data_IF_712731639928
#
_entry.id   IF_712731639928
#
_cell.length_a   1.000
_cell.length_b   1.000
_cell.length_c   1.000
_cell.angle_alpha   90.00
_cell.angle_beta   90.00
_cell.angle_gamma   90.00
#
_symmetry.space_group_name_H-M   'P 1'
#
loop_
_entity.id
_entity.type
_entity.pdbx_description
1 polymer ?
#
# COMPACT_ATOMS: atom_id res chain seq x y z
N UNK A 1 28.90 31.21 6.63
CA UNK A 1 29.35 29.56 7.20
C UNK A 1 30.57 29.39 6.04
N UNK A 2 31.89 29.13 6.48
CA UNK A 2 32.80 29.58 5.44
C UNK A 2 32.82 27.70 4.61
N UNK A 3 32.94 28.32 3.56
CA UNK A 3 33.28 26.43 2.35
C UNK A 3 34.03 25.41 2.89
N UNK A 4 35.26 26.38 3.21
CA UNK A 4 36.51 25.38 4.37
C UNK A 4 35.86 24.79 5.54
N UNK A 5 35.11 24.91 6.15
CA UNK A 5 34.77 24.42 7.67
C UNK A 5 33.71 23.01 6.94
N UNK A 6 32.94 23.21 5.98
CA UNK A 6 32.05 21.93 5.84
C UNK A 6 33.14 20.93 5.28
N UNK A 7 33.87 21.32 4.93
CA UNK A 7 35.00 19.90 3.84
C UNK A 7 35.83 19.06 5.34
N UNK A 8 36.03 19.82 6.49
CA UNK A 8 37.32 19.27 7.51
C UNK A 8 36.25 18.29 8.03
N UNK A 9 35.33 18.90 8.20
CA UNK A 9 34.06 18.15 9.33
C UNK A 9 33.44 16.82 8.39
N UNK A 10 33.68 16.73 7.39
CA UNK A 10 33.09 16.01 6.59
C UNK A 10 34.43 14.78 6.41
N UNK A 11 35.81 14.96 6.09
CA UNK A 11 37.00 14.17 6.30
C UNK A 11 37.33 13.96 7.81
N UNK A 12 36.65 14.42 8.78
CA UNK A 12 36.80 13.84 10.29
C UNK A 12 35.80 12.73 10.38
N UNK A 13 34.47 13.12 10.15
CA UNK A 13 33.07 12.25 10.23
C UNK A 13 33.95 10.73 9.22
N UNK A 14 34.32 10.97 8.15
CA UNK A 14 35.08 10.09 7.16
C UNK A 14 35.47 9.02 8.35
N UNK A 15 36.63 9.72 8.79
CA UNK A 15 37.73 8.86 9.10
C UNK A 15 37.37 8.51 10.63
N UNK A 16 36.35 9.31 11.02
CA UNK A 16 35.89 8.39 12.88
C UNK A 16 34.92 7.07 12.44
N UNK A 17 34.15 6.95 10.89
CA UNK A 17 33.96 5.83 10.74
C UNK A 17 34.55 4.71 10.09
N UNK A 18 35.80 5.13 9.84
CA UNK A 18 36.82 3.59 9.47
C UNK A 18 37.32 3.47 10.66
N UNK A 19 37.79 4.34 11.62
CA UNK A 19 37.97 3.51 12.99
C UNK A 19 37.08 2.73 13.50
N UNK A 20 35.68 3.64 13.54
CA UNK A 20 34.58 2.51 14.26
C UNK A 20 34.80 1.56 13.78
N UNK A 21 34.51 1.61 12.05
CA UNK A 21 34.75 0.23 11.49
C UNK A 21 35.53 -1.11 11.92
N UNK A 22 37.22 -0.55 11.86
CA UNK A 22 38.18 -1.55 12.10
C UNK A 22 37.78 -1.74 13.72
N UNK A 23 37.76 -1.08 14.15
CA UNK A 23 37.96 -0.98 15.59
C UNK A 23 35.89 -1.93 16.34
N UNK A 24 35.56 -2.40 15.16
CA UNK A 24 33.74 -3.00 15.16
C UNK A 24 32.84 -2.31 16.58
N UNK A 25 33.47 -1.24 16.74
CA UNK A 25 32.24 -0.27 17.71
C UNK A 25 31.80 0.99 16.31
N UNK A 26 30.76 1.41 17.27
CA UNK A 26 29.73 2.62 16.63
C UNK A 26 30.74 3.41 16.43
N UNK A 27 30.34 4.56 15.49
CA UNK A 27 31.02 6.00 15.37
C UNK A 27 30.78 6.80 16.30
N UNK A 28 29.85 6.59 17.17
CA UNK A 28 29.73 8.03 18.02
C UNK A 28 30.45 7.38 19.36
N UNK A 29 31.10 6.01 19.69
CA UNK A 29 31.77 5.55 20.57
C UNK A 29 33.20 6.32 20.57
N UNK A 30 33.66 6.56 19.48
CA UNK A 30 34.77 6.94 19.01
C UNK A 30 34.98 8.50 19.06
N UNK A 31 33.70 8.92 18.18
CA UNK A 31 33.89 10.54 18.66
C UNK A 31 32.44 11.18 18.72
N UNK A 32 31.75 11.70 19.45
CA UNK A 32 30.33 12.61 18.91
C UNK A 32 30.56 13.17 18.17
N UNK A 33 29.45 13.86 17.23
CA UNK A 33 29.51 14.66 16.62
C UNK A 33 29.65 16.19 16.71
N UNK A 34 29.14 16.33 18.37
CA UNK A 34 29.67 17.78 18.76
C UNK A 34 30.94 18.04 18.71
N UNK A 35 31.57 16.90 19.08
CA UNK A 35 32.68 17.18 18.94
C UNK A 35 33.76 16.93 17.92
N UNK A 36 33.15 16.62 16.65
CA UNK A 36 33.78 16.82 15.34
C UNK A 36 33.71 17.99 15.10
N UNK A 37 32.43 19.21 15.15
CA UNK A 37 32.13 20.12 14.98
C UNK A 37 33.12 20.81 15.84
N UNK A 38 33.37 20.97 17.26
CA UNK A 38 33.75 21.52 17.90
C UNK A 38 35.40 21.73 17.54
N UNK A 39 35.77 20.42 16.67
CA UNK A 39 37.48 20.50 16.42
C UNK A 39 37.40 20.85 14.95
N UNK A 40 36.72 20.60 14.12
CA UNK A 40 36.17 21.89 13.10
C UNK A 40 36.35 22.81 12.92
N UNK A 41 35.27 23.97 13.77
CA UNK A 41 35.90 25.37 14.06
C UNK A 41 36.90 25.26 14.81
N UNK A 42 37.35 24.89 15.59
CA UNK A 42 38.88 25.76 16.37
C UNK A 42 39.73 24.92 15.54
N UNK A 43 40.54 23.83 15.01
CA UNK A 43 41.21 23.81 14.23
C UNK A 43 42.34 23.50 15.31
N UNK A 44 42.22 22.48 15.77
CA UNK A 44 43.34 22.13 17.02
C UNK A 44 44.97 21.81 16.31
N UNK A 45 45.70 22.25 16.43
CA UNK A 45 47.12 21.78 15.24
C UNK A 45 48.28 21.04 16.82
N UNK A 46 47.79 20.84 17.62
CA UNK A 46 48.74 20.20 18.56
C UNK A 46 48.00 18.80 19.27
N UNK A 47 48.28 18.33 19.90
CA UNK A 47 47.40 17.25 21.02
C UNK A 47 47.11 18.44 22.42
N UNK A 48 47.73 18.95 22.97
CA UNK A 48 47.48 19.97 23.89
C UNK A 48 46.09 20.57 23.77
N UNK A 49 46.03 21.45 22.66
CA UNK A 49 44.89 22.29 22.00
C UNK A 49 43.45 21.51 22.07
N UNK A 50 44.08 20.05 21.27
CA UNK A 50 42.68 18.94 21.51
C UNK A 50 42.50 18.93 22.57
N UNK A 51 42.91 18.74 23.63
CA UNK A 51 42.41 18.35 25.16
C UNK A 51 41.41 19.57 25.97
N UNK A 52 41.57 20.74 24.81
CA UNK A 52 40.70 21.63 25.57
C UNK A 52 39.39 21.35 25.56
N UNK A 53 39.16 20.57 23.94
CA UNK A 53 38.07 20.14 23.56
C UNK A 53 37.03 19.66 24.45
N UNK A 54 35.85 19.80 24.82
CA UNK A 54 35.22 19.11 25.61
C UNK A 54 34.53 17.49 25.09
N UNK A 55 35.07 17.03 25.71
CA UNK A 55 34.63 15.39 25.77
C UNK A 55 35.76 14.79 24.79
N UNK A 56 36.98 15.19 24.49
CA UNK A 56 38.40 14.81 24.62
C UNK A 56 39.33 14.39 25.87
N UNK A 57 39.10 13.82 26.45
CA UNK A 57 39.68 13.47 27.63
C UNK A 57 40.72 12.59 27.62
N UNK A 58 41.67 12.41 28.67
CA UNK A 58 43.29 11.79 28.02
C UNK A 58 42.99 10.65 27.96
N UNK A 59 42.04 9.28 28.06
CA UNK A 59 41.83 8.29 27.14
C UNK A 59 41.81 7.76 25.67
N UNK A 60 40.78 9.26 25.33
CA UNK A 60 40.04 9.86 24.04
C UNK A 60 41.24 10.09 22.80
N UNK A 61 42.17 11.34 23.52
CA UNK A 61 43.61 12.00 23.16
C UNK A 61 44.31 10.49 22.82
N UNK A 62 44.72 10.07 23.84
CA UNK A 62 46.26 8.99 23.96
C UNK A 62 45.24 7.87 22.41
N UNK A 63 44.24 8.07 22.10
CA UNK A 63 43.78 6.62 21.38
C UNK A 63 43.51 7.29 20.40
N UNK A 64 42.99 8.47 19.81
CA UNK A 64 42.38 9.18 18.53
C UNK A 64 43.52 10.96 18.38
N UNK A 65 44.01 11.02 19.33
CA UNK A 65 44.66 12.61 18.79
C UNK A 65 45.30 12.22 17.70
N UNK A 66 46.06 10.99 17.23
CA UNK A 66 47.11 11.05 15.93
C UNK A 66 46.01 11.05 14.67
N UNK A 67 45.08 10.38 15.05
CA UNK A 67 44.06 10.53 13.21
C UNK A 67 43.65 11.89 13.11
N UNK A 68 43.13 12.42 14.04
CA UNK A 68 42.03 14.04 14.42
C UNK A 68 43.23 14.62 13.40
N UNK A 69 44.77 14.96 14.31
CA UNK A 69 45.83 15.87 13.90
C UNK A 69 46.15 15.52 12.97
N UNK A 70 46.92 14.32 11.99
CA UNK A 70 46.61 14.20 10.64
C UNK A 70 45.51 14.37 9.80
N UNK A 71 44.46 14.36 10.43
CA UNK A 71 43.00 15.04 9.34
C UNK A 71 43.38 16.45 8.80
N UNK A 72 43.57 17.50 9.87
CA UNK A 72 43.83 18.75 10.83
C UNK A 72 44.68 18.95 9.49
N UNK A 73 46.68 18.21 9.87
CA UNK A 73 47.20 18.58 8.76
C UNK A 73 46.85 18.83 7.34
N UNK A 74 46.29 17.52 6.92
CA UNK A 74 45.74 17.36 5.36
C UNK A 74 46.97 16.45 4.95
N UNK A 75 47.43 15.57 6.10
CA UNK A 75 47.82 14.47 5.65
C UNK A 75 47.19 13.18 5.40
N UNK A 76 46.02 12.96 5.57
CA UNK A 76 44.52 12.37 5.54
C UNK A 76 44.54 12.98 3.80
N UNK A 77 44.86 11.92 3.16
CA UNK A 77 44.23 12.24 1.53
C UNK A 77 42.67 10.96 1.83
N UNK A 78 41.84 11.78 1.57
CA UNK A 78 40.28 10.71 1.46
C UNK A 78 40.97 9.70 0.68
N UNK A 79 40.49 8.21 0.77
CA UNK A 79 40.16 7.68 -0.61
C UNK A 79 39.21 8.46 -1.08
N UNK A 80 39.98 8.86 -2.56
CA UNK A 80 38.82 9.63 -2.91
C UNK A 80 37.62 8.63 -3.29
N UNK A 81 36.18 9.36 -2.81
CA UNK A 81 34.97 8.94 -2.89
C UNK A 81 34.92 7.73 -4.28
N UNK A 82 34.59 6.34 -3.58
CA UNK A 82 34.84 5.37 -4.85
C UNK A 82 33.88 6.07 -5.59
N UNK A 83 34.18 6.23 -6.78
CA UNK A 83 33.38 6.55 -7.82
C UNK A 83 32.65 5.29 -7.69
N UNK A 84 31.25 5.25 -7.53
CA UNK A 84 30.20 4.11 -7.34
C UNK A 84 31.12 3.67 -8.67
N UNK A 85 30.70 2.71 -8.94
CA UNK A 85 30.84 2.30 -10.86
C UNK A 85 29.43 3.01 -11.13
N UNK A 86 29.51 3.28 -12.24
CA UNK A 86 28.22 4.02 -12.18
C UNK A 86 27.19 3.09 -12.82
N UNK A 87 26.25 2.16 -12.34
CA UNK A 87 25.77 1.23 -12.71
C UNK A 87 25.02 1.77 -14.07
N UNK A 88 25.24 1.17 -15.27
CA UNK A 88 24.20 1.37 -16.54
C UNK A 88 23.35 0.49 -16.63
N UNK A 89 22.35 0.71 -16.55
CA UNK A 89 21.21 -0.66 -16.40
C UNK A 89 20.77 -0.36 -17.48
N UNK A 90 20.25 -1.31 -18.18
CA UNK A 90 19.70 -1.51 -19.25
C UNK A 90 18.19 -1.24 -19.02
N UNK A 91 17.29 -0.71 -19.88
CA UNK A 91 15.74 -0.34 -19.74
C UNK A 91 14.91 -1.13 -19.16
N UNK A 92 15.28 -2.38 -19.39
CA UNK A 92 14.70 -3.45 -18.96
C UNK A 92 14.76 -3.92 -17.48
N UNK A 93 16.19 -3.69 -17.43
CA UNK A 93 16.64 -3.93 -15.82
C UNK A 93 16.50 -2.88 -14.80
N UNK A 94 16.21 -1.41 -15.14
CA UNK A 94 15.78 -0.78 -14.55
C UNK A 94 14.63 -0.85 -14.16
N UNK A 95 13.48 -1.25 -15.39
CA UNK A 95 12.25 -1.13 -14.66
C UNK A 95 12.15 -2.36 -13.90
N UNK A 96 12.67 -3.45 -13.94
CA UNK A 96 12.73 -4.69 -12.61
C UNK A 96 13.43 -4.01 -11.96
N UNK A 97 14.53 -3.51 -11.61
CA UNK A 97 14.31 -2.75 -10.44
C UNK A 97 13.54 -2.21 -9.44
N UNK A 98 13.15 -0.88 -10.54
CA UNK A 98 12.12 -0.19 -9.49
C UNK A 98 11.12 -0.98 -9.87
N UNK A 99 10.40 -1.69 -10.15
CA UNK A 99 9.41 -2.64 -9.47
C UNK A 99 9.57 -3.56 -8.46
N UNK A 100 10.60 -4.05 -8.31
CA UNK A 100 11.25 -4.78 -6.97
C UNK A 100 10.92 -3.87 -5.94
N UNK A 101 11.37 -2.51 -5.95
CA UNK A 101 11.22 -1.65 -4.80
C UNK A 101 9.89 -1.23 -4.43
N UNK A 102 9.35 -1.30 -5.91
CA UNK A 102 7.75 -1.06 -5.31
C UNK A 102 6.70 -1.98 -4.44
N UNK A 103 7.21 -3.33 -4.88
CA UNK A 103 6.36 -4.29 -4.39
C UNK A 103 5.72 -4.39 -2.92
N UNK A 104 6.73 -3.82 -2.46
CA UNK A 104 6.43 -3.83 -0.76
C UNK A 104 5.40 -2.83 -0.25
N UNK A 105 5.35 -1.80 -0.93
CA UNK A 105 4.61 -0.65 -1.46
C UNK A 105 3.27 -0.94 -1.32
N UNK A 106 2.46 -1.72 -0.77
CA UNK A 106 1.45 -1.88 -1.17
C UNK A 106 0.74 -1.13 0.01
N UNK A 107 -1.34 -0.55 -0.91
CA UNK A 107 -1.56 0.81 -0.03
C UNK A 107 -2.89 0.35 -0.56
N UNK A 108 -3.45 1.39 0.37
CA UNK A 108 -5.05 1.79 0.21
C UNK A 108 -5.98 2.85 -0.06
N UNK A 109 -5.97 3.08 -1.77
CA UNK A 109 -6.15 4.48 -2.00
C UNK A 109 -7.37 5.03 -2.38
N UNK A 110 -8.08 5.78 -2.10
CA UNK A 110 -9.61 6.48 -2.13
C UNK A 110 -9.55 7.10 -3.10
N UNK A 111 -10.58 7.44 -3.81
CA UNK A 111 -10.93 8.38 -4.93
C UNK A 111 -11.90 8.40 -5.78
N UNK A 112 -12.25 8.93 -6.23
CA UNK A 112 -13.53 9.02 -7.43
C UNK A 112 -13.05 8.58 -9.16
N UNK A 113 -14.25 7.78 -9.01
CA UNK A 113 -13.65 7.34 -11.29
C UNK A 113 -13.85 8.65 -11.41
N UNK A 114 -12.94 8.66 -12.34
CA UNK A 114 -12.91 9.90 -13.35
C UNK A 114 -13.13 9.36 -14.99
N UNK A 115 -12.29 8.28 -15.40
CA UNK A 115 -12.57 7.47 -17.10
C UNK A 115 -12.16 5.94 -16.68
N UNK A 116 -12.90 5.05 -17.51
CA UNK A 116 -12.44 3.51 -16.97
C UNK A 116 -12.81 3.17 -18.81
N UNK A 117 -11.93 2.54 -18.77
CA UNK A 117 -11.71 1.42 -19.87
C UNK A 117 -11.35 -0.25 -19.56
N UNK A 118 -12.72 -0.87 -20.23
CA UNK A 118 -12.51 -2.29 -20.38
C UNK A 118 -12.05 -3.02 -21.67
N UNK A 119 -11.33 -4.03 -21.40
CA UNK A 119 -10.48 -4.43 -22.77
C UNK A 119 -10.68 -6.00 -22.21
N UNK A 120 -10.49 -6.54 -23.55
CA UNK A 120 -10.60 -8.46 -23.04
C UNK A 120 -9.40 -8.30 -21.74
N UNK A 121 -9.99 -9.20 -20.97
CA UNK A 121 -9.17 -9.59 -19.58
C UNK A 121 -8.91 -8.37 -18.97
N UNK A 122 -8.93 -7.43 -19.00
CA UNK A 122 -8.83 -6.13 -17.82
C UNK A 122 -9.20 -5.32 -17.93
N UNK A 123 -9.28 -4.31 -16.82
CA UNK A 123 -10.19 -2.91 -16.94
C UNK A 123 -9.07 -1.99 -16.45
N UNK A 124 -8.92 -1.00 -17.02
CA UNK A 124 -8.42 0.12 -16.42
C UNK A 124 -9.17 1.61 -16.44
N UNK A 125 -8.73 2.44 -15.14
CA UNK A 125 -10.06 2.93 -15.16
C UNK A 125 -8.24 4.23 -14.16
N UNK A 126 -9.49 5.48 -13.50
CA UNK A 126 -8.58 6.50 -13.08
C UNK A 126 -9.05 7.22 -12.19
N UNK A 127 -8.25 6.84 -10.81
CA UNK A 127 -8.99 7.76 -9.23
C UNK A 127 -8.54 8.96 -9.13
N UNK A 128 -8.99 9.93 -9.01
CA UNK A 128 -8.99 11.50 -8.33
C UNK A 128 -9.21 11.95 -7.28
N UNK A 129 -8.45 12.81 -6.46
CA UNK A 129 -9.03 13.23 -5.42
C UNK A 129 -10.16 13.98 -5.46
N UNK A 130 -11.36 14.45 -5.11
CA UNK A 130 -12.56 15.45 -5.25
C UNK A 130 -12.07 17.04 -4.84
N UNK A 131 -10.96 17.34 -4.37
CA UNK A 131 -10.55 18.32 -3.18
C UNK A 131 -8.87 18.47 -4.25
N UNK A 132 -8.26 17.56 -4.94
CA UNK A 132 -6.82 18.15 -5.18
C UNK A 132 -6.66 17.64 -6.67
N UNK A 133 -5.86 17.86 -7.35
CA UNK A 133 -5.41 17.92 -8.88
C UNK A 133 -4.07 17.05 -8.95
N UNK A 134 -5.06 15.61 -8.16
CA UNK A 134 -4.13 14.27 -7.87
C UNK A 134 -4.93 13.37 -9.34
N UNK A 135 -4.34 12.47 -9.74
CA UNK A 135 -4.92 11.18 -10.68
C UNK A 135 -3.85 10.24 -10.68
N UNK A 136 -4.80 9.16 -10.93
CA UNK A 136 -4.08 7.48 -10.53
C UNK A 136 -4.63 6.78 -11.23
N UNK A 137 -3.67 6.17 -12.22
CA UNK A 137 -4.19 4.96 -13.48
C UNK A 137 -4.12 3.98 -12.59
N UNK A 138 -5.24 3.23 -12.46
CA UNK A 138 -5.61 2.02 -11.79
C UNK A 138 -5.75 0.56 -13.15
N UNK A 139 -5.49 -0.63 -12.55
CA UNK A 139 -5.67 -2.06 -13.20
C UNK A 139 -6.00 -2.90 -12.79
N UNK A 140 -7.07 -3.60 -13.10
CA UNK A 140 -7.81 -4.50 -12.79
C UNK A 140 -8.02 -6.00 -13.75
N UNK A 141 -7.68 -7.27 -12.64
CA UNK A 141 -7.68 -7.91 -13.75
C UNK A 141 -9.42 -8.50 -13.88
N UNK A 142 -9.58 -8.69 -14.97
CA UNK A 142 -11.15 -8.98 -15.22
C UNK A 142 -11.76 -9.59 -14.13
N UNK A 143 -10.90 -11.33 -13.98
CA UNK A 143 -11.52 -12.54 -13.62
C UNK A 143 -11.73 -11.91 -11.87
N UNK A 144 -10.76 -10.86 -11.06
CA UNK A 144 -10.52 -10.77 -10.05
C UNK A 144 -11.93 -9.33 -9.60
N UNK A 145 -12.29 -8.42 -11.06
CA UNK A 145 -13.06 -7.64 -11.00
C UNK A 145 -14.32 -8.18 -11.37
N UNK A 146 -14.98 -9.50 -11.80
CA UNK A 146 -16.05 -10.16 -11.75
C UNK A 146 -16.20 -10.69 -10.67
N UNK A 147 -15.10 -11.14 -9.63
CA UNK A 147 -15.10 -11.89 -8.18
C UNK A 147 -15.71 -10.59 -7.30
N UNK A 148 -15.69 -9.52 -7.35
CA UNK A 148 -16.15 -8.14 -6.52
C UNK A 148 -17.93 -7.94 -6.70
N UNK A 149 -18.10 -8.66 -8.36
CA UNK A 149 -19.63 -8.25 -8.23
C UNK A 149 -19.89 -6.85 -8.68
N UNK A 150 -18.97 -6.39 -8.97
CA UNK A 150 -19.19 -4.78 -9.15
C UNK A 150 -18.79 -4.17 -10.38
N UNK A 151 -19.62 -3.29 -10.59
CA UNK A 151 -19.11 -2.58 -12.40
C UNK A 151 -18.62 -1.51 -12.19
N UNK A 152 -17.26 -1.13 -12.76
CA UNK A 152 -16.73 0.06 -12.72
C UNK A 152 -17.29 1.34 -13.51
N UNK A 153 -17.80 2.21 -13.16
CA UNK A 153 -18.54 3.50 -13.76
C UNK A 153 -17.60 4.99 -12.97
N UNK A 154 -18.25 5.70 -14.56
CA UNK A 154 -17.17 7.51 -13.92
C UNK A 154 -18.24 7.94 -12.65
N UNK A 155 -17.99 8.16 -12.15
CA UNK A 155 -18.48 8.73 -10.85
C UNK A 155 -18.55 8.08 -9.50
N UNK A 156 -17.80 7.01 -9.64
CA UNK A 156 -18.16 6.56 -8.86
C UNK A 156 -17.20 6.78 -7.25
N UNK A 157 -16.88 6.66 -6.16
CA UNK A 157 -16.04 6.62 -5.10
C UNK A 157 -15.34 5.16 -4.49
N UNK A 158 -14.98 4.62 -4.56
CA UNK A 158 -13.93 3.32 -4.23
C UNK A 158 -12.72 3.51 -2.92
N UNK A 159 -12.60 2.59 -2.62
CA UNK A 159 -11.48 2.55 -1.78
C UNK A 159 -10.81 1.12 -2.40
N UNK A 160 -9.61 1.31 -3.25
CA UNK A 160 -8.99 -0.31 -3.56
C UNK A 160 -7.41 -0.40 -2.68
N UNK A 161 -7.27 -1.81 -2.70
CA UNK A 161 -5.88 -1.82 -2.43
C UNK A 161 -5.16 -2.92 -3.05
N UNK A 162 -3.78 -2.37 -3.34
CA UNK A 162 -3.03 -2.46 -4.54
C UNK A 162 -1.42 -2.52 -3.98
N UNK A 163 -0.88 -2.32 -4.97
CA UNK A 163 0.58 -2.30 -5.39
C UNK A 163 0.84 -1.33 -6.60
N UNK A 164 1.92 -0.38 -6.66
CA UNK A 164 2.11 0.53 -7.99
C UNK A 164 3.09 -0.57 -8.69
N UNK A 165 2.80 -0.46 -10.25
CA UNK A 165 4.20 -1.07 -11.22
C UNK A 165 4.02 -0.38 -12.28
N UNK A 166 4.92 -0.60 -12.88
CA UNK A 166 5.95 0.21 -13.85
C UNK A 166 5.30 -1.09 -15.32
N UNK A 167 4.69 -0.98 -16.29
CA UNK A 167 4.65 -1.77 -17.27
C UNK A 167 5.92 -1.41 -18.10
N UNK A 168 6.43 -2.89 -18.50
CA UNK A 168 7.70 -2.90 -19.03
C UNK A 168 7.80 -2.14 -20.77
N UNK A 169 6.31 -2.66 -21.22
CA UNK A 169 6.53 -2.51 -22.57
C UNK A 169 6.22 -0.67 -22.99
N UNK A 170 5.12 0.01 -21.99
CA UNK A 170 4.56 1.36 -22.21
C UNK A 170 5.27 2.56 -21.32
N UNK A 171 5.82 1.71 -20.02
CA UNK A 171 6.98 2.68 -19.33
C UNK A 171 5.93 3.59 -18.41
N UNK A 172 4.66 2.76 -18.48
CA UNK A 172 3.13 3.27 -18.00
C UNK A 172 3.17 3.34 -16.36
N UNK A 173 3.15 3.48 -15.14
CA UNK A 173 2.88 3.57 -13.67
C UNK A 173 1.66 3.37 -13.53
N UNK A 174 1.08 2.25 -13.49
CA UNK A 174 -0.36 1.77 -12.92
C UNK A 174 -0.18 1.83 -11.48
N UNK A 175 -1.31 1.46 -10.80
CA UNK A 175 -1.65 0.96 -9.79
C UNK A 175 -2.57 -0.63 -9.84
N UNK A 176 -2.10 -1.95 -9.39
CA UNK A 176 -2.55 -3.03 -9.79
C UNK A 176 -3.10 -3.46 -8.39
N UNK A 177 -4.57 -3.45 -9.03
CA UNK A 177 -5.81 -3.57 -7.47
C UNK A 177 -5.75 -5.13 -7.42
N UNK A 178 -6.42 -5.03 -6.25
CA UNK A 178 -6.24 -6.57 -5.42
C UNK A 178 -7.64 -6.41 -4.96
N UNK A 179 -8.07 -5.57 -4.47
CA UNK A 179 -9.53 -5.45 -3.95
C UNK A 179 -9.95 -4.75 -3.88
N UNK A 180 -11.29 -4.42 -4.30
CA UNK A 180 -12.32 -3.01 -4.39
C UNK A 180 -13.08 -3.14 -3.61
N UNK A 181 -13.61 -1.76 -2.23
CA UNK A 181 -15.25 -1.57 -1.78
C UNK A 181 -15.47 -0.53 -2.26
N UNK A 182 -16.54 -0.30 -2.13
CA UNK A 182 -17.69 1.22 -2.38
C UNK A 182 -17.17 2.01 -1.13
N UNK A 183 -16.91 2.89 -1.36
CA UNK A 183 -16.98 4.23 -0.38
C UNK A 183 -18.11 4.11 0.00
N UNK A 184 -18.70 3.97 1.52
CA UNK A 184 -19.96 3.85 2.37
C UNK A 184 -20.72 2.39 2.49
N UNK A 185 -19.78 0.95 2.13
CA UNK A 185 -19.98 -0.05 2.45
C UNK A 185 -20.00 -0.20 3.73
N UNK A 186 -19.04 0.60 4.74
CA UNK A 186 -18.84 0.60 5.83
C UNK A 186 -19.87 0.97 6.82
N UNK A 187 -20.53 2.17 6.05
CA UNK A 187 -22.18 2.59 6.55
C UNK A 187 -23.22 1.49 6.26
N UNK A 188 -23.18 1.00 5.09
CA UNK A 188 -24.31 -0.39 4.55
C UNK A 188 -23.94 -1.48 5.55
N UNK A 189 -22.64 -2.02 6.13
CA UNK A 189 -22.48 -3.04 7.17
C UNK A 189 -23.06 -2.04 8.40
N UNK A 190 -22.89 -1.38 8.65
CA UNK A 190 -23.38 -0.76 9.90
C UNK A 190 -24.90 -1.36 9.96
N UNK A 191 -25.54 -0.58 9.01
CA UNK A 191 -27.02 -0.37 9.03
C UNK A 191 -27.69 -2.06 8.28
N UNK A 192 -26.72 -2.78 8.07
CA UNK A 192 -27.66 -4.59 7.84
C UNK A 192 -27.17 -4.86 9.07
N UNK A 193 -25.75 -4.63 10.21
CA UNK A 193 -26.02 -5.11 11.64
C UNK A 193 -26.96 -4.41 12.36
N UNK A 194 -27.26 -3.41 12.23
CA UNK A 194 -28.35 -2.55 13.12
C UNK A 194 -29.77 -2.99 12.73
N UNK A 195 -30.13 -2.99 11.46
CA UNK A 195 -30.97 -3.80 10.85
C UNK A 195 -31.31 -5.05 11.32
N UNK A 196 -30.35 -6.45 11.21
CA UNK A 196 -30.08 -7.70 12.07
C UNK A 196 -30.81 -7.67 13.48
N UNK A 197 -30.10 -6.63 14.00
CA UNK A 197 -30.46 -6.70 15.64
C UNK A 197 -31.87 -6.08 15.59
N UNK A 198 -32.39 -5.26 14.69
CA UNK A 198 -33.61 -5.28 15.55
C UNK A 198 -34.34 -6.16 14.67
N UNK A 199 -34.21 -6.74 13.55
CA UNK A 199 -35.08 -8.20 13.37
C UNK A 199 -34.62 -9.15 14.54
N UNK A 200 -33.83 -9.08 15.01
CA UNK A 200 -33.76 -10.69 16.15
C UNK A 200 -34.48 -10.08 17.58
N UNK A 201 -34.32 -8.57 17.66
CA UNK A 201 -35.09 -8.17 18.91
C UNK A 201 -36.87 -8.23 18.37
N UNK A 202 -37.30 -8.40 17.31
CA UNK A 202 -38.45 -8.39 16.78
C UNK A 202 -38.64 -9.84 16.61
N UNK A 203 -37.49 -10.99 16.84
CA UNK A 203 -38.14 -11.66 17.34
C UNK A 203 -37.88 -12.73 15.45
N UNK A 204 -37.87 -11.97 14.59
CA UNK A 204 -37.55 -12.36 12.75
C UNK A 204 -37.00 -14.01 12.91
N UNK A 205 -35.77 -13.98 13.20
CA UNK A 205 -35.51 -15.69 13.38
C UNK A 205 -35.65 -16.34 14.53
N UNK A 206 -36.46 -16.58 14.78
CA UNK A 206 -36.99 -17.19 16.60
C UNK A 206 -37.30 -18.54 15.69
N UNK A 207 -36.68 -19.65 15.79
CA UNK A 207 -37.50 -20.90 15.63
C UNK A 207 -38.18 -21.36 16.04
N UNK A 208 -39.22 -20.60 17.36
CA UNK A 208 -40.05 -20.95 17.45
C UNK A 208 -41.44 -20.46 16.35
N UNK A 209 -41.24 -19.67 15.44
CA UNK A 209 -42.07 -19.33 14.37
C UNK A 209 -41.82 -19.27 13.13
N UNK A 210 -41.37 -20.25 13.05
CA UNK A 210 -40.61 -21.27 11.83
C UNK A 210 -41.78 -22.10 11.43
N UNK A 211 -42.70 -22.34 10.23
CA UNK A 211 -43.57 -23.15 10.29
C UNK A 211 -42.91 -24.72 9.98
N UNK A 212 -43.13 -25.77 10.23
CA UNK A 212 -42.50 -27.27 9.87
C UNK A 212 -42.54 -27.56 8.40
N UNK A 213 -41.54 -27.66 7.58
CA UNK A 213 -41.48 -27.80 6.38
C UNK A 213 -41.93 -29.69 6.08
N UNK A 214 -43.27 -29.33 4.93
CA UNK A 214 -44.36 -30.23 4.75
C UNK A 214 -43.10 -31.34 4.26
N UNK A 215 -43.33 -32.52 4.79
CA UNK A 215 -42.86 -33.82 3.89
C UNK A 215 -43.16 -33.93 2.20
N UNK A 216 -44.55 -33.25 1.78
CA UNK A 216 -44.77 -33.77 0.85
C UNK A 216 -45.00 -32.16 0.13
N UNK A 217 -44.15 -31.53 -0.26
CA UNK A 217 -44.71 -30.48 -1.45
C UNK A 217 -45.17 -30.46 -2.62
N UNK A 218 -46.48 -30.04 -3.12
CA UNK A 218 -46.90 -29.85 -4.14
C UNK A 218 -46.87 -28.83 -5.19
N UNK A 219 -46.71 -27.51 -4.64
CA UNK A 219 -47.21 -26.11 -4.71
C UNK A 219 -45.35 -25.66 -4.75
N UNK A 220 -45.04 -24.77 -5.58
CA UNK A 220 -43.96 -24.19 -5.42
C UNK A 220 -43.78 -22.70 -5.86
N UNK A 221 -43.13 -21.57 -5.10
CA UNK A 221 -43.48 -19.67 -5.31
C UNK A 221 -41.59 -20.10 -5.31
N UNK A 222 -41.93 -20.13 -6.69
CA UNK A 222 -40.43 -18.97 -7.21
C UNK A 222 -39.93 -17.68 -7.60
N UNK A 223 -39.66 -17.52 -6.42
CA UNK A 223 -39.43 -15.84 -6.23
C UNK A 223 -37.71 -15.23 -6.93
N UNK A 224 -37.35 -15.12 -8.22
CA UNK A 224 -36.02 -15.05 -8.98
C UNK A 224 -36.19 -13.92 -9.87
N UNK A 225 -35.18 -13.39 -10.58
CA UNK A 225 -34.58 -13.03 -11.67
C UNK A 225 -34.89 -13.64 -13.12
N UNK A 226 -36.03 -13.44 -14.34
CA UNK A 226 -36.28 -14.08 -15.02
C UNK A 226 -35.02 -14.36 -15.92
N UNK A 227 -33.55 -13.69 -16.00
CA UNK A 227 -32.65 -13.66 -16.36
C UNK A 227 -31.26 -14.49 -15.89
N UNK A 228 -31.70 -14.96 -14.69
CA UNK A 228 -30.54 -15.26 -13.82
C UNK A 228 -30.80 -17.09 -14.23
N UNK A 229 -29.59 -17.73 -14.35
CA UNK A 229 -29.31 -19.23 -14.01
C UNK A 229 -30.01 -20.10 -12.92
N UNK A 230 -30.97 -19.17 -12.43
CA UNK A 230 -31.22 -20.26 -10.63
C UNK A 230 -33.01 -20.29 -11.77
N UNK A 231 -33.25 -20.11 -12.24
CA UNK A 231 -34.71 -19.96 -12.74
C UNK A 231 -34.59 -21.64 -13.65
N UNK A 232 -33.51 -21.51 -14.39
CA UNK A 232 -32.76 -22.69 -15.44
C UNK A 232 -32.85 -24.09 -14.11
N UNK A 233 -31.50 -23.66 -13.55
CA UNK A 233 -31.15 -24.75 -13.03
C UNK A 233 -32.78 -25.42 -12.33
N UNK A 234 -33.57 -24.47 -11.36
CA UNK A 234 -34.49 -24.56 -10.76
C UNK A 234 -35.20 -26.07 -11.23
N UNK A 235 -35.81 -25.54 -12.56
CA UNK A 235 -37.09 -26.04 -13.38
C UNK A 235 -36.39 -27.36 -14.11
N UNK A 236 -35.00 -27.15 -14.73
CA UNK A 236 -34.26 -28.73 -15.07
C UNK A 236 -34.18 -29.48 -13.90
N UNK A 237 -33.87 -29.26 -13.01
CA UNK A 237 -33.68 -30.80 -11.95
C UNK A 237 -35.31 -30.68 -10.98
N UNK A 238 -36.22 -29.77 -11.08
CA UNK A 238 -37.33 -30.05 -10.17
C UNK A 238 -38.72 -29.87 -11.35
N UNK A 239 -38.56 -29.69 -12.36
CA UNK A 239 -39.80 -29.95 -13.10
C UNK A 239 -40.32 -31.23 -13.26
N UNK A 240 -39.68 -32.00 -13.42
CA UNK A 240 -40.12 -33.40 -14.15
C UNK A 240 -40.93 -34.12 -12.73
N UNK A 241 -40.88 -33.73 -11.57
CA UNK A 241 -41.66 -34.17 -10.55
C UNK A 241 -42.91 -33.67 -10.30
N UNK A 242 -43.51 -33.33 -11.44
CA UNK A 242 -45.14 -33.06 -11.27
C UNK A 242 -45.35 -31.88 -10.82
N UNK A 243 -44.53 -30.95 -10.13
CA UNK A 243 -44.91 -29.94 -9.18
C UNK A 243 -45.22 -29.28 -10.00
N UNK A 244 -46.65 -28.07 -9.17
CA UNK A 244 -47.07 -26.89 -9.25
C UNK A 244 -46.22 -26.21 -9.22
N UNK A 245 -45.36 -25.05 -10.23
CA UNK A 245 -44.51 -24.04 -9.82
C UNK A 245 -44.93 -22.39 -10.05
N UNK A 246 -44.88 -21.64 -9.36
CA UNK A 246 -45.40 -20.36 -9.63
C UNK A 246 -44.06 -19.57 -9.59
N UNK A 247 -44.16 -18.46 -10.49
CA UNK A 247 -43.00 -17.87 -10.79
C UNK A 247 -43.42 -16.29 -10.86
N UNK A 248 -42.72 -15.81 -9.89
CA UNK A 248 -42.57 -14.39 -9.74
C UNK A 248 -41.11 -13.51 -9.83
N UNK A 249 -41.24 -12.85 -11.38
CA UNK A 249 -39.75 -12.26 -11.66
C UNK A 249 -39.89 -11.38 -10.49
N UNK A 250 -38.56 -11.12 -10.04
CA UNK A 250 -38.11 -10.08 -9.14
C UNK A 250 -36.43 -10.12 -9.22
N UNK A 251 -36.04 -8.66 -9.37
CA UNK A 251 -34.84 -8.71 -8.99
C UNK A 251 -34.29 -9.13 -7.75
N UNK A 252 -33.49 -10.60 -7.05
CA UNK A 252 -33.25 -10.17 -5.71
C UNK A 252 -31.88 -9.22 -5.19
N UNK A 253 -31.49 -9.00 -6.19
CA UNK A 253 -30.29 -7.74 -5.92
C UNK A 253 -30.15 -6.27 -6.62
N UNK A 254 -29.33 -5.78 -6.06
CA UNK A 254 -28.75 -4.75 -6.63
C UNK A 254 -30.11 -3.36 -6.59
N UNK A 255 -29.95 -2.24 -7.13
CA UNK A 255 -30.76 -0.98 -6.39
C UNK A 255 -32.33 -1.13 -7.29
N UNK A 256 -32.57 -1.69 -7.75
CA UNK A 256 -34.09 -2.03 -8.40
C UNK A 256 -34.51 -3.41 -7.19
N UNK A 257 -33.97 -4.19 -6.83
CA UNK A 257 -34.53 -5.03 -5.72
C UNK A 257 -35.50 -4.87 -4.74
N UNK A 258 -35.47 -3.61 -4.01
CA UNK A 258 -36.26 -3.34 -3.03
C UNK A 258 -37.43 -3.13 -3.46
N UNK A 259 -38.16 -2.42 -4.40
CA UNK A 259 -39.30 -2.24 -4.83
C UNK A 259 -40.08 -3.32 -5.42
N UNK A 260 -39.02 -4.24 -5.90
CA UNK A 260 -39.85 -5.59 -6.84
C UNK A 260 -40.03 -6.28 -5.45
N UNK A 261 -39.36 -6.59 -4.67
CA UNK A 261 -39.58 -7.29 -3.52
C UNK A 261 -41.09 -6.93 -2.29
N UNK A 262 -40.95 -5.74 -2.44
CA UNK A 262 -42.04 -5.25 -1.61
C UNK A 262 -43.29 -4.34 -2.24
N UNK A 263 -43.55 -4.74 -3.36
CA UNK A 263 -44.69 -4.80 -4.23
C UNK A 263 -45.29 -5.81 -4.65
#
# INVERSE_FOLDING_TARGET
MNRNNNNLYELLRERRNEVAKEGGIKPYMVLHNSVLIEIAEKKPTTAEKLGEIKGMGKKRLERYSEFILETINGSFVSPEPKKEEEKVYSVSEFIDFINELLVPERAVVQGEINQVKSMNGYTFFTLVDKNEDAALNCFVWQTKLSSFGLELKEGLELKVEGFPKIFKRSGRFNFEVEHIGLVGEGALKLAFEALKKKLAIDGYFEQERKKPISKYVRRIGLITSAYGDAKNDFLTHLGEFGLEIYFCNVRVEGLYAIDEITS
#
